data_IF_060439890756
#
_entry.id   IF_060439890756
#
_cell.length_a   1.000
_cell.length_b   1.000
_cell.length_c   1.000
_cell.angle_alpha   90.00
_cell.angle_beta   90.00
_cell.angle_gamma   90.00
#
_symmetry.space_group_name_H-M   'P 1'
#
loop_
_entity.id
_entity.type
_entity.pdbx_description
1 polymer ?
#
# COMPACT_ATOMS: atom_id res chain seq x y z
N UNK A 1 -17.84 8.60 -30.57
CA UNK A 1 -16.80 7.60 -29.58
C UNK A 1 -15.88 8.33 -29.06
N UNK A 2 -15.23 9.50 -29.15
CA UNK A 2 -14.71 10.34 -28.23
C UNK A 2 -15.28 10.92 -26.55
N UNK A 3 -16.15 10.74 -26.14
CA UNK A 3 -17.04 10.77 -25.32
C UNK A 3 -17.02 10.20 -24.20
N UNK A 4 -16.97 8.85 -24.59
CA UNK A 4 -17.35 7.41 -23.67
C UNK A 4 -15.32 7.44 -22.95
N UNK A 5 -14.59 7.64 -24.25
CA UNK A 5 -13.40 7.44 -24.12
C UNK A 5 -12.90 8.61 -22.83
N UNK A 6 -13.19 10.20 -22.64
CA UNK A 6 -13.43 10.87 -21.87
C UNK A 6 -14.11 10.67 -20.22
N UNK A 7 -15.32 9.64 -20.27
CA UNK A 7 -15.47 9.24 -19.22
C UNK A 7 -14.61 8.15 -18.61
N UNK A 8 -14.33 7.19 -19.54
CA UNK A 8 -13.57 6.42 -19.02
C UNK A 8 -12.10 6.91 -18.23
N UNK A 9 -11.56 8.30 -18.78
CA UNK A 9 -10.51 8.70 -18.29
C UNK A 9 -10.71 9.02 -16.95
N UNK A 10 -11.74 9.78 -16.66
CA UNK A 10 -12.48 10.58 -15.73
C UNK A 10 -12.93 9.35 -14.75
N UNK A 11 -12.98 7.56 -14.84
CA UNK A 11 -13.38 6.97 -13.96
C UNK A 11 -11.99 6.16 -13.57
N UNK A 12 -11.32 6.17 -14.66
CA UNK A 12 -9.49 6.04 -14.32
C UNK A 12 -8.94 6.34 -13.10
N UNK A 13 -9.12 8.16 -13.32
CA UNK A 13 -8.47 8.73 -12.22
C UNK A 13 -9.63 8.87 -11.24
N UNK A 14 -10.49 8.30 -10.93
CA UNK A 14 -11.47 8.57 -9.78
C UNK A 14 -10.95 7.12 -9.20
N UNK A 15 -11.10 6.57 -9.82
CA UNK A 15 -11.17 4.86 -9.09
C UNK A 15 -9.43 4.94 -8.35
N UNK A 16 -8.33 5.90 -9.36
CA UNK A 16 -6.96 5.71 -8.57
C UNK A 16 -7.39 6.64 -7.71
N UNK A 17 -7.87 7.75 -7.19
CA UNK A 17 -7.63 8.46 -6.02
C UNK A 17 -9.03 7.93 -5.06
N UNK A 18 -9.53 6.81 -5.88
CA UNK A 18 -10.30 6.10 -4.13
C UNK A 18 -9.34 5.04 -3.68
N UNK A 19 -8.45 4.50 -4.52
CA UNK A 19 -7.28 3.58 -3.96
C UNK A 19 -6.13 4.13 -2.67
N UNK A 20 -5.73 4.82 -3.43
CA UNK A 20 -4.94 6.16 -2.91
C UNK A 20 -5.34 6.46 -1.39
N UNK A 21 -7.01 7.01 -1.44
CA UNK A 21 -7.46 7.52 -0.56
C UNK A 21 -7.27 6.15 0.97
N UNK A 22 -7.80 5.26 -0.32
CA UNK A 22 -8.05 4.34 0.94
C UNK A 22 -6.74 3.58 1.54
N UNK A 23 -5.80 3.70 0.74
CA UNK A 23 -3.83 3.46 1.25
C UNK A 23 -3.76 3.90 2.27
N UNK A 24 -4.33 5.40 2.69
CA UNK A 24 -3.93 6.25 3.71
C UNK A 24 -4.90 6.03 5.03
N UNK A 25 -5.93 6.11 4.62
CA UNK A 25 -7.41 5.97 5.30
C UNK A 25 -7.22 4.75 5.93
N UNK A 26 -7.14 3.31 5.32
CA UNK A 26 -7.47 1.83 5.84
C UNK A 26 -6.74 1.74 7.11
N UNK A 27 -5.38 1.74 7.23
CA UNK A 27 -4.96 2.05 8.77
C UNK A 27 -5.51 2.25 9.65
N UNK A 28 -6.63 3.35 9.68
CA UNK A 28 -7.28 4.45 10.93
C UNK A 28 -8.13 3.22 11.00
N UNK A 29 -9.03 2.46 9.58
CA UNK A 29 -10.28 1.66 9.84
C UNK A 29 -9.99 -0.21 10.13
N UNK A 30 -8.83 -0.45 10.75
CA UNK A 30 -7.46 -1.47 11.20
C UNK A 30 -7.42 -2.71 10.22
N UNK A 31 -7.12 -1.81 8.98
CA UNK A 31 -6.94 -2.47 7.78
C UNK A 31 -4.82 -2.60 7.95
N UNK A 32 -4.54 -3.85 8.39
CA UNK A 32 -2.67 -3.66 8.34
C UNK A 32 -2.11 -3.96 6.54
N UNK A 33 -1.06 -3.36 6.70
CA UNK A 33 -0.97 -3.35 5.29
C UNK A 33 0.52 -3.77 5.19
N UNK A 34 1.23 -3.86 6.57
CA UNK A 34 2.63 -3.89 6.88
C UNK A 34 2.82 -5.64 6.14
N UNK A 35 4.04 -5.97 5.74
CA UNK A 35 4.58 -7.35 5.23
C UNK A 35 4.86 -7.51 6.68
N UNK A 36 4.18 -9.18 6.56
CA UNK A 36 4.23 -10.13 7.87
C UNK A 36 5.84 -9.91 8.20
N UNK A 37 6.10 -9.45 9.49
CA UNK A 37 7.41 -9.60 10.01
C UNK A 37 7.55 -10.82 11.11
N UNK A 38 8.61 -11.40 10.21
CA UNK A 38 8.96 -12.55 11.22
C UNK A 38 10.74 -12.23 11.83
N UNK A 39 10.79 -12.50 13.09
CA UNK A 39 11.74 -12.23 13.74
C UNK A 39 12.65 -13.18 13.62
N UNK A 40 14.05 -13.11 13.29
CA UNK A 40 15.04 -13.83 13.06
C UNK A 40 16.08 -13.49 14.10
N UNK A 41 16.67 -14.56 15.05
CA UNK A 41 17.42 -14.83 16.11
C UNK A 41 18.51 -15.37 15.04
N UNK A 42 19.66 -14.46 15.17
CA UNK A 42 21.16 -14.85 14.65
C UNK A 42 22.12 -15.26 15.59
N UNK A 43 22.40 -16.32 16.38
CA UNK A 43 23.65 -16.11 17.36
C UNK A 43 24.63 -15.15 16.74
N UNK A 44 25.27 -14.21 17.19
CA UNK A 44 26.47 -13.61 16.62
C UNK A 44 27.65 -13.33 17.69
N UNK A 45 28.62 -13.98 17.35
CA UNK A 45 30.09 -14.01 17.95
C UNK A 45 30.63 -12.57 17.72
N UNK A 46 30.36 -11.75 19.28
CA UNK A 46 30.90 -10.43 18.88
C UNK A 46 32.41 -10.85 19.11
N UNK A 47 33.48 -10.38 18.53
CA UNK A 47 34.39 -10.45 18.82
C UNK A 47 35.02 -9.41 19.54
N UNK A 48 35.10 -9.75 20.95
CA UNK A 48 35.59 -8.52 21.54
C UNK A 48 37.43 -8.45 21.68
N UNK A 49 37.85 -7.75 20.85
CA UNK A 49 39.46 -7.68 20.88
C UNK A 49 40.13 -7.43 22.68
#
# INVERSE_FOLDING_TARGET
MGRILKWLFTLTVLGFIALVAYAYIGPWLGVDFSAPQQEIHLKVVLDAG
#
